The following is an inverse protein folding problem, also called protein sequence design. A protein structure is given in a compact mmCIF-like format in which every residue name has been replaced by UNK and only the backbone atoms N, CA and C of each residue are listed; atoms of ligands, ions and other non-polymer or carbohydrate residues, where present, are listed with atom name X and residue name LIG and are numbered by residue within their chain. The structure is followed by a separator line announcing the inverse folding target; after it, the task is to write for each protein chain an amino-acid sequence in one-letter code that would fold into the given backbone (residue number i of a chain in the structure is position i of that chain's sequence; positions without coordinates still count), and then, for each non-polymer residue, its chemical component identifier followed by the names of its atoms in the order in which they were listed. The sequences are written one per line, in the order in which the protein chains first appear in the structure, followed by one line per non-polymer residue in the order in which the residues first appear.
data_IF_397684397482
#
_entry.id   IF_397684397482
#
_cell.length_a   1.000
_cell.length_b   1.000
_cell.length_c   1.000
_cell.angle_alpha   90.00
_cell.angle_beta   90.00
_cell.angle_gamma   90.00
#
_symmetry.space_group_name_H-M   'P 1'
#
loop_
_entity.id
_entity.type
_entity.pdbx_description
1 polymer ?
#
# COMPACT_ATOMS: atom_id res chain seq x y z
N UNK A 1 -1.11 -8.28 -0.66
CA UNK A 1 0.38 -8.47 0.42
C UNK A 1 0.35 -7.92 1.47
N UNK A 2 0.31 -6.72 1.48
CA UNK A 2 0.02 -5.87 2.91
C UNK A 2 -1.20 -6.01 3.23
N UNK A 3 -1.62 -5.35 2.34
CA UNK A 3 -3.43 -5.80 2.64
C UNK A 3 -4.09 -7.16 2.28
N UNK A 4 -3.40 -8.30 2.61
CA UNK A 4 -3.72 -9.33 2.61
C UNK A 4 -2.91 -10.49 3.70
N UNK A 5 -2.43 -9.97 4.63
CA UNK A 5 -1.71 -10.50 5.63
C UNK A 5 -2.11 -11.55 6.57
N UNK A 6 -3.59 -10.80 6.67
CA UNK A 6 -4.11 -11.69 7.42
C UNK A 6 -5.27 -12.72 6.78
N UNK A 7 -5.02 -13.04 5.61
CA UNK A 7 -5.83 -14.08 4.57
C UNK A 7 -7.11 -13.62 4.45
N UNK A 8 -7.86 -12.43 4.60
CA UNK A 8 -8.86 -12.19 3.78
C UNK A 8 -8.90 -11.07 3.38
N UNK A 9 -8.55 -10.81 1.98
CA UNK A 9 -8.91 -9.41 1.31
C UNK A 9 -10.41 -8.72 1.93
N UNK A 10 -10.65 -7.91 2.20
CA UNK A 10 -11.89 -7.08 2.78
C UNK A 10 -11.81 -6.67 1.10
N UNK A 11 -13.20 -6.51 1.19
CA UNK A 11 -14.07 -6.34 0.05
C UNK A 11 -13.51 -4.09 -0.63
N UNK A 12 -13.46 -3.42 0.08
CA UNK A 12 -12.88 -2.68 0.28
C UNK A 12 -11.30 -2.30 -0.23
N UNK A 13 -10.58 -3.18 -0.08
CA UNK A 13 -9.40 -3.27 -0.45
C UNK A 13 -9.22 -3.73 -1.96
N UNK A 14 -10.29 -4.77 -2.56
CA UNK A 14 -10.67 -5.07 -3.80
C UNK A 14 -10.92 -4.08 -4.23
N UNK A 15 -11.19 -3.27 -4.15
CA UNK A 15 -12.03 -2.15 -4.69
C UNK A 15 -11.15 -1.17 -5.03
N UNK A 16 -10.25 -0.85 -4.22
CA UNK A 16 -8.90 -0.02 -4.04
C UNK A 16 -8.30 -0.58 -5.43
N UNK A 17 -8.03 -1.57 -4.95
CA UNK A 17 -6.80 -2.44 -6.38
C UNK A 17 -8.00 -2.51 -7.71
N UNK A 18 -8.83 -2.88 -8.23
CA UNK A 18 -9.72 -2.75 -9.14
C UNK A 18 -9.99 -1.44 -9.81
N UNK A 19 -9.69 -0.21 -9.16
CA UNK A 19 -9.58 1.10 -9.49
C UNK A 19 -7.86 1.31 -9.79
N UNK A 20 -6.74 0.85 -9.37
CA UNK A 20 -5.67 1.26 -9.61
C UNK A 20 -5.05 0.61 -10.87
N UNK A 21 -5.88 -0.71 -11.32
CA UNK A 21 -6.13 -1.39 -12.34
C UNK A 21 -6.41 -0.92 -13.72
N UNK A 22 -7.54 -0.54 -13.35
CA UNK A 22 -8.49 0.58 -14.32
C UNK A 22 -7.67 1.84 -14.79
N UNK A 23 -7.01 2.53 -13.44
CA UNK A 23 -6.09 3.47 -14.02
C UNK A 23 -4.65 3.36 -14.71
N UNK A 24 -3.87 2.62 -14.64
CA UNK A 24 -3.20 1.28 -15.03
C UNK A 24 -3.59 0.87 -16.42
N UNK A 25 -4.48 0.69 -16.80
CA UNK A 25 -4.55 0.25 -18.58
C UNK A 25 -5.07 -0.95 -18.74
N UNK A 26 -4.66 -1.63 -17.37
CA UNK A 26 -4.51 -3.06 -17.62
C UNK A 26 -5.62 -3.79 -18.74
N UNK A 27 -5.00 -4.86 -19.57
CA UNK A 27 -6.41 -5.55 -20.58
C UNK A 27 -7.53 -6.42 -19.43
N UNK A 28 -8.12 -6.71 -19.75
CA UNK A 28 -9.17 -7.76 -19.31
C UNK A 28 -8.49 -8.84 -18.57
N UNK A 29 -7.86 -9.22 -19.37
CA UNK A 29 -7.24 -10.77 -19.50
C UNK A 29 -6.08 -10.73 -18.58
N UNK A 30 -5.04 -9.73 -18.24
CA UNK A 30 -3.98 -9.31 -17.42
C UNK A 30 -4.34 -8.58 -16.05
N UNK A 31 -5.80 -7.91 -16.31
CA UNK A 31 -7.00 -7.72 -14.89
C UNK A 31 -7.48 -9.43 -14.20
N UNK A 32 -7.69 -10.22 -14.54
CA UNK A 32 -7.77 -11.45 -13.91
C UNK A 32 -6.66 -12.30 -13.72
N UNK A 33 -5.37 -12.40 -14.13
CA UNK A 33 -3.93 -12.71 -13.71
C UNK A 33 -3.91 -12.43 -12.22
N UNK A 34 -3.82 -11.09 -12.22
CA UNK A 34 -3.78 -10.16 -10.89
C UNK A 34 -4.66 -10.74 -9.87
N UNK A 35 -5.90 -10.98 -10.24
CA UNK A 35 -7.41 -11.47 -9.23
C UNK A 35 -6.56 -12.96 -8.90
N UNK A 36 -6.28 -13.32 -9.42
CA UNK A 36 -5.68 -15.06 -9.14
C UNK A 36 -4.47 -14.61 -8.08
N UNK A 37 -3.41 -14.06 -8.57
CA UNK A 37 -2.84 -13.62 -8.04
C UNK A 37 -3.00 -12.94 -6.29
N UNK A 38 -4.14 -12.00 -6.26
CA UNK A 38 -4.89 -12.06 -4.87
C UNK A 38 -5.14 -12.94 -4.35
N UNK A 39 -6.25 -14.03 -4.68
CA UNK A 39 -6.97 -15.11 -4.36
C UNK A 39 -5.35 -16.05 -3.83
N UNK A 40 -4.30 -16.40 -3.93
CA UNK A 40 -3.39 -16.95 -3.61
C UNK A 40 -2.37 -16.33 -4.26
N UNK A 41 -1.88 -15.75 -3.09
CA UNK A 41 -0.18 -14.68 -2.96
C UNK A 41 0.69 -15.62 -3.27
N UNK A 42 1.44 -15.63 -3.90
CA UNK A 42 3.00 -16.42 -4.05
C UNK A 42 3.81 -15.80 -2.80
N UNK A 43 4.41 -16.44 -2.29
CA UNK A 43 5.62 -16.35 -1.12
C UNK A 43 6.26 -14.70 -1.87
N UNK A 44 6.24 -13.63 -0.55
CA UNK A 44 6.65 -12.63 -0.63
C UNK A 44 7.53 -11.93 -1.41
N UNK A 45 9.02 -13.39 -1.09
CA UNK A 45 10.12 -12.93 -1.22
C UNK A 45 10.07 -13.69 -2.97
N UNK A 46 9.66 -14.94 -3.34
CA UNK A 46 9.51 -15.03 -4.93
C UNK A 46 9.14 -13.97 -5.66
N UNK A 47 8.49 -13.21 -5.64
CA UNK A 47 7.84 -11.66 -6.16
C UNK A 47 8.72 -11.16 -6.04
N UNK A 48 9.59 -10.70 -4.79
CA UNK A 48 10.34 -9.48 -4.67
C UNK A 48 11.58 -10.24 -5.45
N UNK A 49 12.01 -11.66 -6.09
CA UNK A 49 13.91 -11.81 -6.60
C UNK A 49 13.18 -11.76 -8.17
N UNK A 50 11.87 -11.77 -8.30
CA UNK A 50 12.08 -11.37 -9.86
C UNK A 50 11.75 -10.11 -10.66
N UNK A 51 11.50 -9.02 -9.49
CA UNK A 51 11.35 -7.52 -9.56
C UNK A 51 12.64 -6.73 -9.92
N UNK A 52 12.71 -5.49 -10.74
CA UNK A 52 13.80 -4.56 -10.46
C UNK A 52 13.46 -3.82 -9.27
N UNK A 53 14.84 -3.55 -8.97
CA UNK A 53 15.37 -2.68 -7.66
C UNK A 53 14.17 -1.72 -7.79
N UNK A 54 13.78 -0.75 -8.84
CA UNK A 54 13.00 0.60 -9.00
C UNK A 54 11.76 0.06 -8.90
N UNK A 55 11.00 -0.99 -9.47
CA UNK A 55 10.06 -1.33 -8.77
C UNK A 55 9.33 -1.67 -7.28
N UNK A 56 10.58 -2.42 -6.84
CA UNK A 56 10.42 -3.02 -5.10
C UNK A 56 10.15 -1.39 -4.43
N UNK A 57 11.37 -0.59 -4.80
CA UNK A 57 11.12 0.77 -4.27
C UNK A 57 9.83 1.30 -4.47
N UNK A 58 9.19 1.39 -5.67
CA UNK A 58 7.71 2.10 -5.85
C UNK A 58 6.64 0.95 -4.74
N UNK A 59 6.85 -0.23 -5.33
CA UNK A 59 6.05 -0.92 -4.31
C UNK A 59 5.87 -0.88 -2.50
N UNK A 60 7.12 -0.33 -2.03
CA UNK A 60 7.64 0.08 -0.70
C UNK A 60 6.50 1.05 -0.85
N UNK A 61 6.46 2.32 -1.46
CA UNK A 61 6.20 3.29 -1.24
C UNK A 61 4.39 3.08 -1.14
N UNK A 62 4.08 2.21 -2.33
CA UNK A 62 2.78 2.34 -2.92
C UNK A 62 1.78 1.42 -1.22
N UNK A 63 2.00 0.06 -0.91
CA UNK A 63 2.27 -0.69 0.11
C UNK A 63 1.95 -0.23 1.11
N UNK A 64 3.06 1.00 1.43
CA UNK A 64 3.48 2.04 3.05
C UNK A 64 1.86 2.53 3.13
N UNK A 65 1.71 3.02 2.09
CA UNK A 65 0.34 4.09 1.81
C UNK A 65 -0.95 3.23 1.81
N UNK A 66 -0.88 2.22 1.02
CA UNK A 66 -2.31 0.98 1.22
C UNK A 66 -2.00 0.47 2.62
N UNK A 67 -1.30 -0.20 3.54
CA UNK A 67 -1.65 -0.20 4.40
C UNK A 67 -2.17 0.51 5.64
N UNK A 68 -1.72 2.16 5.32
CA UNK A 68 -2.51 3.15 6.21
C UNK A 68 -3.64 3.26 5.63
N UNK A 69 -4.44 2.57 5.65
CA UNK A 69 -6.14 2.93 5.29
C UNK A 69 -6.59 2.86 6.26
N UNK A 70 -6.58 1.54 7.15
CA UNK A 70 -6.98 1.55 8.31
C UNK A 70 -6.79 2.01 9.25
N UNK A 71 -5.79 3.22 9.47
CA UNK A 71 -5.72 3.91 10.15
C UNK A 71 -4.41 3.46 11.09
N UNK A 72 -3.50 2.60 11.36
CA UNK A 72 -2.50 1.88 12.11
C UNK A 72 -1.65 0.78 11.22
N UNK A 73 -0.48 0.51 11.51
CA UNK A 73 0.34 -0.81 10.86
C UNK A 73 0.01 -1.76 12.19
N UNK A 74 -0.50 -2.62 11.56
CA UNK A 74 -0.13 -3.92 12.80
C UNK A 74 1.47 -4.82 12.20
N UNK A 75 1.45 -5.87 13.37
CA UNK A 75 3.17 -6.55 13.54
C UNK A 75 3.38 -6.64 11.80
N UNK A 76 2.71 -7.49 11.03
CA UNK A 76 2.41 -8.48 10.01
C UNK A 76 3.10 -7.21 9.25
N UNK A 77 2.14 -6.40 8.47
CA UNK A 77 2.13 -5.15 7.82
C UNK A 77 3.80 -4.70 7.48
N UNK A 78 3.88 -4.52 9.05
CA UNK A 78 5.36 -3.96 9.56
C UNK A 78 6.80 -4.54 8.93
N UNK A 79 6.29 -5.64 9.60
CA UNK A 79 7.26 -6.78 8.70
C UNK A 79 7.47 -7.21 7.73
N UNK A 80 6.11 -6.73 6.88
CA UNK A 80 5.76 -7.52 5.09
C UNK A 80 7.02 -5.94 4.86
N UNK A 81 6.75 -4.77 4.72
CA UNK A 81 7.44 -3.38 4.72
C UNK A 81 8.74 -3.61 5.10
N UNK A 82 9.59 -4.17 5.90
CA UNK A 82 10.40 -4.21 6.49
C UNK A 82 11.51 -5.03 5.05
N UNK A 83 10.70 -6.19 4.95
CA UNK A 83 11.13 -7.07 3.55
C UNK A 83 10.88 -6.29 2.71
N UNK A 84 10.18 -6.04 2.18
CA UNK A 84 9.76 -5.22 0.70
C UNK A 84 11.34 -4.15 0.81
N UNK A 85 11.55 -3.14 1.61
CA UNK A 85 12.61 -2.32 1.66
C UNK A 85 14.19 -3.32 1.83
N UNK A 86 14.30 -4.05 2.89
CA UNK A 86 15.40 -5.12 2.96
C UNK A 86 16.10 -5.47 1.41
N UNK A 87 14.83 -6.10 0.57
CA UNK A 87 14.98 -6.35 -1.09
C UNK A 87 15.32 -5.33 -1.97
N UNK A 88 14.67 -3.66 -1.79
CA UNK A 88 14.94 -2.62 -2.32
C UNK A 88 16.71 -1.87 -1.99
N UNK A 89 17.14 -2.79 -1.32
CA UNK A 89 18.14 -2.32 -0.80
C UNK A 89 18.06 -0.90 0.16
N UNK A 90 17.51 -0.90 0.68
CA UNK A 90 17.13 0.18 1.52
C UNK A 90 17.23 -0.17 3.17
N UNK A 91 17.33 0.70 4.35
CA UNK A 91 18.21 0.52 5.42
C UNK A 91 17.18 1.45 6.32
N UNK A 92 16.92 0.44 7.57
CA UNK A 92 15.47 0.96 8.51
C UNK A 92 15.19 1.94 8.53
N UNK A 93 16.07 3.00 8.55
CA UNK A 93 15.89 4.73 8.46
C UNK A 93 15.34 5.20 7.01
N UNK A 94 15.27 4.82 5.96
CA UNK A 94 14.41 4.82 4.88
C UNK A 94 12.93 4.17 5.12
N UNK A 95 13.18 3.49 5.72
CA UNK A 95 11.42 2.89 5.42
C UNK A 95 10.73 4.16 6.45
N UNK A 96 11.41 3.74 7.55
CA UNK A 96 10.89 5.31 8.45
C UNK A 96 10.56 6.34 8.17
N UNK A 97 11.43 7.23 7.27
CA UNK A 97 11.03 8.32 6.32
C UNK A 97 9.90 7.85 5.48
N UNK A 98 9.36 7.05 4.92
CA UNK A 98 8.25 6.24 4.21
C UNK A 98 7.24 6.54 5.17
N UNK A 99 7.31 5.85 6.28
CA UNK A 99 6.15 5.99 7.22
C UNK A 99 5.78 7.27 7.72
N UNK A 100 7.18 8.34 7.74
CA UNK A 100 6.56 9.55 7.95
C UNK A 100 5.68 10.52 7.20
N UNK A 101 6.62 10.07 5.68
CA UNK A 101 5.67 10.47 4.66
C UNK A 101 4.43 10.04 4.41
N UNK A 102 3.95 9.20 4.64
CA UNK A 102 2.39 8.78 4.66
C UNK A 102 1.69 9.41 5.68
N UNK A 103 2.27 9.70 6.95
CA UNK A 103 1.47 10.36 8.15
C UNK A 103 0.73 11.78 7.44
N UNK A 104 2.46 12.86 7.35
CA UNK A 104 1.92 13.36 6.50
C UNK A 104 1.00 13.94 4.98
N UNK A 105 0.97 12.93 4.48
CA UNK A 105 0.17 12.52 3.16
C UNK A 105 -0.91 12.76 3.79
N UNK A 106 -1.70 12.20 4.79
CA UNK A 106 -2.56 11.84 5.36
C UNK A 106 -3.25 13.30 5.75
N UNK A 107 -2.23 14.13 6.34
CA UNK A 107 -2.30 15.78 6.58
C UNK A 107 -2.84 16.13 6.13
N UNK A 108 -1.93 16.13 4.47
CA UNK A 108 -2.03 17.40 3.67
C UNK A 108 -3.22 16.65 2.96
N UNK A 109 -3.92 15.73 2.80
CA UNK A 109 -5.80 15.13 2.31
C UNK A 109 -6.75 15.72 2.83
N UNK A 110 -6.59 15.88 4.55
CA UNK A 110 -7.56 16.43 5.45
C UNK A 110 -7.36 18.05 5.51
N UNK A 111 -5.98 18.40 5.54
CA UNK A 111 -6.12 19.88 5.22
C UNK A 111 -6.68 20.25 3.28
N UNK A 112 -6.89 19.25 2.92
CA UNK A 112 -7.21 19.81 1.53
C UNK A 112 -8.60 19.66 1.29
N UNK A 113 -9.31 18.68 2.61
CA UNK A 113 -10.69 18.63 2.70
C UNK A 113 -11.31 19.83 3.37
N UNK A 114 -10.48 20.33 4.45
CA UNK A 114 -11.03 21.53 5.33
C UNK A 114 -11.27 22.99 4.11
N UNK A 115 -9.67 23.03 3.49
CA UNK A 115 -10.06 24.02 2.39
C UNK A 115 -11.76 24.19 2.02
N UNK A 116 -11.76 22.84 1.55
CA UNK A 116 -12.85 22.67 0.51
C UNK A 116 -14.89 22.64 1.44
N UNK A 117 -14.29 23.26 2.80
CA UNK A 117 -15.23 23.27 3.70
C UNK A 117 -15.93 21.45 3.53
N UNK A 118 -14.95 20.29 3.42
CA UNK A 118 -15.46 18.71 3.06
C UNK A 118 -14.88 18.23 4.44
N UNK A 119 -14.53 18.28 5.77
CA UNK A 119 -13.97 17.09 6.42
C UNK A 119 -15.13 16.14 6.59
N UNK A 120 -13.72 15.07 6.71
CA UNK A 120 -14.43 13.89 7.21
C UNK A 120 -14.34 13.64 8.26
N UNK A 121 -15.05 12.72 9.04
CA UNK A 121 -14.97 11.69 10.02
C UNK A 121 -13.49 11.24 10.42
N UNK A 122 -12.87 11.66 11.41
CA UNK A 122 -11.29 11.00 11.60
C UNK A 122 -10.43 12.39 11.26
N UNK A 123 -11.05 13.55 10.51
CA UNK A 123 -9.69 14.46 10.06
C UNK A 123 -9.61 14.91 11.13
N UNK A 124 -9.95 15.10 12.35
CA UNK A 124 -9.88 15.90 13.79
C UNK A 124 -8.12 15.48 14.55
N UNK A 125 -8.39 13.89 13.70
CA UNK A 125 -7.77 13.02 14.64
C UNK A 125 -6.07 13.11 13.68
N UNK A 126 -6.10 13.29 12.46
CA UNK A 126 -4.75 13.26 11.94
C UNK A 126 -4.23 15.12 11.98
N UNK A 127 -5.10 16.18 11.81
CA UNK A 127 -4.51 17.82 12.22
C UNK A 127 -4.03 18.10 13.53
#
# INVERSE_FOLDING_TARGET
MVAAADGALVREEISAIESIMGAMMLHPESREEVRQLLTKPPDLDSILEGMETSAIRIALRDGALLASVDGDYDDAELTALRRIAKAAGLKEKNLSKILDWVSESWKMGALGRSIISLPMPGDDDIL
#
